data_IF_037224240155
#
_entry.id   IF_037224240155
#
_cell.length_a   1.000
_cell.length_b   1.000
_cell.length_c   1.000
_cell.angle_alpha   90.00
_cell.angle_beta   90.00
_cell.angle_gamma   90.00
#
_symmetry.space_group_name_H-M   'P 1'
#
loop_
_entity.id
_entity.type
_entity.pdbx_description
1 polymer ?
#
# COMPACT_ATOMS: atom_id res chain seq x y z
N UNK A 1 -34.24 -2.73 43.70
CA UNK A 1 -32.78 -2.36 42.59
C UNK A 1 -32.20 -2.65 43.34
N UNK A 2 -31.41 -3.37 42.10
CA UNK A 2 -30.44 -4.31 41.97
C UNK A 2 -30.11 -4.80 40.53
N UNK A 3 -29.73 -4.05 39.50
CA UNK A 3 -29.49 -4.26 38.23
C UNK A 3 -28.04 -4.07 38.28
N UNK A 4 -27.62 -5.85 38.70
CA UNK A 4 -26.00 -5.60 37.93
C UNK A 4 -25.66 -5.83 36.56
N UNK A 5 -25.10 -4.60 36.36
CA UNK A 5 -23.91 -4.37 35.32
C UNK A 5 -23.13 -5.61 35.52
N UNK A 6 -23.91 -6.37 34.70
CA UNK A 6 -22.24 -7.60 34.07
C UNK A 6 -21.03 -6.67 33.37
N UNK A 7 -20.34 -6.58 34.14
CA UNK A 7 -18.95 -6.23 33.23
C UNK A 7 -18.22 -7.51 32.54
N UNK A 8 -18.72 -7.90 31.38
CA UNK A 8 -18.29 -8.67 30.55
C UNK A 8 -16.50 -8.44 30.47
N UNK A 9 -16.14 -8.80 31.35
CA UNK A 9 -14.54 -8.76 30.99
C UNK A 9 -14.10 -9.52 29.59
N UNK A 10 -13.36 -8.82 28.55
CA UNK A 10 -12.50 -8.86 27.13
C UNK A 10 -11.58 -9.99 27.25
N UNK A 11 -12.20 -11.21 26.61
CA UNK A 11 -11.39 -12.70 26.53
C UNK A 11 -10.27 -12.38 25.32
N UNK A 12 -9.12 -13.39 25.72
CA UNK A 12 -8.78 -13.80 24.38
C UNK A 12 -8.86 -14.17 23.23
N UNK A 13 -10.28 -14.57 22.78
CA UNK A 13 -11.34 -15.18 21.79
C UNK A 13 -11.76 -14.18 21.71
N UNK A 14 -12.55 -13.09 22.05
CA UNK A 14 -12.82 -12.00 21.81
C UNK A 14 -11.34 -11.29 20.74
N UNK A 15 -10.54 -10.81 21.14
CA UNK A 15 -9.70 -10.76 20.44
C UNK A 15 -9.33 -11.14 19.29
N UNK A 16 -8.97 -12.64 19.49
CA UNK A 16 -8.93 -13.42 18.38
C UNK A 16 -10.21 -12.99 17.56
N UNK A 17 -11.47 -13.38 17.36
CA UNK A 17 -12.23 -13.18 16.67
C UNK A 17 -12.76 -11.24 16.14
N UNK A 18 -12.30 -10.51 16.98
CA UNK A 18 -12.78 -9.18 16.34
C UNK A 18 -11.85 -7.93 16.17
N UNK A 19 -10.53 -8.46 16.51
CA UNK A 19 -9.71 -7.47 16.70
C UNK A 19 -9.32 -6.69 15.13
N UNK A 20 -9.66 -5.79 14.58
CA UNK A 20 -9.32 -5.11 13.50
C UNK A 20 -7.74 -4.69 13.55
N UNK A 21 -7.04 -4.60 14.28
CA UNK A 21 -5.14 -4.83 13.88
C UNK A 21 -4.65 -6.16 13.67
N UNK A 22 -5.18 -7.00 14.53
CA UNK A 22 -4.96 -8.64 13.90
C UNK A 22 -5.39 -9.03 12.69
N UNK A 23 -6.19 -8.55 12.04
CA UNK A 23 -6.94 -9.12 10.84
C UNK A 23 -6.29 -8.16 9.37
N UNK A 24 -6.00 -7.06 10.09
CA UNK A 24 -5.56 -5.82 8.81
C UNK A 24 -4.00 -6.53 8.83
N UNK A 25 -3.34 -6.58 9.90
CA UNK A 25 -1.82 -7.85 9.86
C UNK A 25 -1.55 -8.46 9.23
N UNK A 26 -2.37 -9.53 9.50
CA UNK A 26 -2.83 -10.73 8.72
C UNK A 26 -2.92 -11.39 7.28
N UNK A 27 -4.17 -10.24 6.95
CA UNK A 27 -4.33 -9.76 5.79
C UNK A 27 -3.47 -8.71 4.78
N UNK A 28 -2.99 -7.52 5.16
CA UNK A 28 -1.75 -7.35 5.00
C UNK A 28 -0.48 -7.94 4.17
N UNK A 29 -0.38 -8.76 5.09
CA UNK A 29 1.41 -10.02 5.03
C UNK A 29 1.00 -11.03 3.92
N UNK A 30 -0.41 -11.43 3.97
CA UNK A 30 -1.04 -12.25 3.17
C UNK A 30 -0.99 -11.59 1.33
N UNK A 31 -1.84 -10.56 1.17
CA UNK A 31 -1.85 -9.83 0.04
C UNK A 31 -0.77 -9.22 -0.04
N UNK A 32 0.61 -8.94 0.61
CA UNK A 32 1.80 -8.42 0.21
C UNK A 32 3.04 -9.23 -0.39
N UNK A 33 2.55 -10.62 0.38
CA UNK A 33 3.27 -11.91 0.14
C UNK A 33 2.81 -12.24 -1.92
N UNK A 34 1.59 -12.54 -1.48
CA UNK A 34 0.92 -12.65 -3.23
C UNK A 34 1.25 -11.89 -4.51
N UNK A 35 0.95 -10.67 -4.25
CA UNK A 35 1.85 -9.83 -5.24
C UNK A 35 3.15 -9.82 -5.23
N UNK A 36 4.10 -10.12 -4.25
CA UNK A 36 5.48 -10.08 -3.81
C UNK A 36 5.62 -11.57 -4.93
N UNK A 37 5.05 -12.15 -4.98
CA UNK A 37 5.16 -13.88 -5.55
C UNK A 37 5.14 -13.51 -7.11
N UNK A 38 4.24 -13.22 -7.50
CA UNK A 38 4.09 -12.41 -9.06
C UNK A 38 5.10 -11.65 -9.89
N UNK A 39 5.36 -10.29 -8.74
CA UNK A 39 6.60 -9.31 -9.21
C UNK A 39 8.14 -9.88 -9.24
N UNK A 40 8.44 -11.26 -8.52
CA UNK A 40 9.53 -11.34 -8.39
C UNK A 40 10.62 -11.53 -9.69
N UNK A 41 10.09 -11.57 -10.90
CA UNK A 41 10.71 -11.87 -11.63
C UNK A 41 10.96 -10.47 -12.43
N UNK A 42 10.84 -9.38 -12.06
CA UNK A 42 10.75 -8.00 -12.44
C UNK A 42 11.98 -7.63 -11.44
N UNK A 43 12.27 -8.21 -10.55
CA UNK A 43 13.12 -7.79 -9.38
C UNK A 43 12.64 -6.38 -8.03
N UNK A 44 11.02 -6.55 -8.60
CA UNK A 44 10.54 -5.30 -7.72
C UNK A 44 9.61 -6.09 -6.98
N UNK A 45 9.30 -5.30 -5.43
CA UNK A 45 8.39 -5.61 -4.27
C UNK A 45 7.77 -4.72 -4.78
N UNK A 46 5.76 -5.94 -4.64
CA UNK A 46 4.59 -4.79 -4.47
C UNK A 46 4.85 -3.17 -3.86
N UNK A 47 5.49 -2.70 -2.66
CA UNK A 47 5.58 -1.72 -2.31
C UNK A 47 6.23 -0.71 -3.45
N UNK A 48 7.79 -1.21 -3.83
CA UNK A 48 8.61 -0.70 -4.77
C UNK A 48 7.58 -0.30 -5.93
N UNK A 49 6.71 -1.43 -6.85
CA UNK A 49 5.87 -1.20 -7.59
C UNK A 49 4.88 0.04 -7.31
N UNK A 50 4.33 0.03 -6.36
CA UNK A 50 3.40 1.30 -5.62
C UNK A 50 3.88 2.40 -6.09
N UNK A 51 5.03 2.81 -5.17
CA UNK A 51 5.90 4.01 -5.25
C UNK A 51 6.17 4.65 -6.95
N UNK A 52 6.41 3.58 -8.13
CA UNK A 52 6.41 3.67 -9.26
C UNK A 52 5.26 4.20 -9.94
N UNK A 53 4.66 3.74 -9.53
CA UNK A 53 2.99 3.72 -10.03
C UNK A 53 2.53 5.10 -9.46
N UNK A 54 2.34 5.55 -8.41
CA UNK A 54 2.08 6.46 -7.80
C UNK A 54 2.90 8.24 -8.58
N UNK A 55 4.36 7.81 -8.76
CA UNK A 55 5.29 8.81 -9.31
C UNK A 55 4.62 8.59 -10.98
N UNK A 56 4.19 8.16 -11.43
CA UNK A 56 3.73 7.66 -13.03
C UNK A 56 2.78 8.63 -13.03
N UNK A 57 2.16 8.37 -11.89
CA UNK A 57 0.37 8.40 -12.00
C UNK A 57 0.24 10.42 -12.12
N UNK A 58 0.86 10.40 -10.81
CA UNK A 58 1.09 12.01 -10.49
C UNK A 58 1.87 12.19 -9.57
N UNK A 59 2.97 12.63 -9.86
CA UNK A 59 4.22 12.90 -8.72
C UNK A 59 3.63 13.47 -7.83
N UNK A 60 3.36 13.41 -6.56
CA UNK A 60 2.94 14.17 -5.22
C UNK A 60 4.27 14.79 -5.20
N UNK A 61 3.99 15.81 -4.24
CA UNK A 61 4.37 17.71 -3.90
C UNK A 61 5.72 17.28 -2.57
N UNK A 62 5.29 15.92 -2.05
CA UNK A 62 6.70 15.33 -1.01
C UNK A 62 6.67 14.00 -0.55
N UNK A 63 7.99 13.66 -0.27
CA UNK A 63 8.20 12.47 0.30
C UNK A 63 6.46 12.37 1.42
N UNK A 64 6.14 13.20 2.01
CA UNK A 64 5.69 13.21 3.35
C UNK A 64 4.09 12.68 2.51
N UNK A 65 3.54 13.21 1.59
CA UNK A 65 2.64 12.89 0.81
C UNK A 65 2.57 12.10 0.29
N UNK A 66 3.51 11.10 -0.29
CA UNK A 66 3.67 9.96 -0.87
C UNK A 66 4.12 9.07 0.45
N UNK A 67 4.12 9.24 1.73
CA UNK A 67 4.38 8.42 2.58
C UNK A 67 2.79 8.33 2.99
N UNK A 68 2.23 9.19 3.29
CA UNK A 68 0.80 9.43 3.60
C UNK A 68 -0.33 9.11 2.60
N UNK A 69 -0.09 8.84 1.29
CA UNK A 69 -0.56 8.25 -0.02
C UNK A 69 -0.54 6.44 0.10
N UNK A 70 0.46 6.09 0.38
CA UNK A 70 0.85 5.02 0.34
C UNK A 70 0.72 4.10 1.75
N UNK A 71 0.76 5.06 2.70
CA UNK A 71 0.50 4.28 4.15
C UNK A 71 1.19 3.96 4.83
N UNK A 72 2.69 4.33 4.45
CA UNK A 72 4.05 3.60 4.56
C UNK A 72 4.64 5.09 5.89
N UNK A 73 5.61 4.26 6.94
CA UNK A 73 6.74 5.15 7.67
C UNK A 73 7.49 5.84 6.56
N UNK A 74 7.37 7.71 6.73
CA UNK A 74 8.29 8.30 5.73
C UNK A 74 9.98 7.64 5.97
N UNK A 75 10.33 7.40 6.97
CA UNK A 75 11.75 7.23 6.94
C UNK A 75 11.96 5.59 6.18
N UNK A 76 11.29 4.72 6.08
CA UNK A 76 10.91 3.47 5.30
C UNK A 76 11.01 4.04 3.97
N UNK A 77 9.75 4.85 3.64
CA UNK A 77 9.52 5.38 2.32
C UNK A 77 10.98 5.89 1.80
N UNK A 78 11.67 7.19 2.08
CA UNK A 78 12.23 7.57 1.87
C UNK A 78 13.38 6.65 1.38
N UNK A 79 13.82 5.77 2.36
CA UNK A 79 14.94 3.96 2.32
C UNK A 79 14.70 3.69 0.87
N UNK A 80 13.12 2.94 0.53
CA UNK A 80 13.23 2.40 -0.49
C UNK A 80 12.95 3.50 -1.76
N UNK A 81 12.56 4.69 -1.70
CA UNK A 81 13.24 5.63 -2.99
C UNK A 81 14.21 5.90 -3.05
N UNK A 82 15.28 6.01 -2.63
CA UNK A 82 17.02 5.67 -2.45
C UNK A 82 16.97 4.29 -3.22
N UNK A 83 16.85 3.24 -2.66
CA UNK A 83 16.86 2.01 -2.98
C UNK A 83 16.56 1.95 -5.01
N UNK A 84 15.49 2.50 -5.30
CA UNK A 84 15.21 2.95 -6.40
C UNK A 84 16.08 3.44 -7.50
N UNK A 85 16.42 4.76 -7.13
CA UNK A 85 17.31 5.31 -7.64
C UNK A 85 18.58 4.70 -7.96
N UNK A 86 19.06 4.05 -6.76
CA UNK A 86 20.45 3.40 -6.92
C UNK A 86 20.26 1.91 -7.93
N UNK A 87 19.37 1.41 -8.29
CA UNK A 87 19.02 0.91 -9.10
C UNK A 87 18.09 1.61 -10.57
N UNK A 88 19.11 2.75 -10.80
CA UNK A 88 18.54 3.21 -11.89
C UNK A 88 17.14 3.41 -12.28
N UNK A 89 15.94 3.12 -11.31
CA UNK A 89 14.74 3.15 -12.07
C UNK A 89 14.51 4.39 -11.28
N UNK A 90 14.71 4.69 -10.51
CA UNK A 90 14.05 6.52 -10.58
C UNK A 90 14.85 7.68 -10.76
N UNK A 91 15.02 8.56 -10.80
CA UNK A 91 15.79 10.16 -11.01
C UNK A 91 14.90 11.40 -10.62
N UNK A 92 16.42 12.06 -10.01
CA UNK A 92 15.77 13.13 -9.49
C UNK A 92 15.30 14.21 -10.98
N UNK A 93 14.30 14.86 -11.17
CA UNK A 93 13.63 15.96 -12.00
C UNK A 93 14.27 17.57 -11.50
N UNK A 94 14.74 17.96 -12.47
CA UNK A 94 15.13 19.63 -11.84
C UNK A 94 13.52 19.84 -12.26
N UNK A 95 13.09 20.37 -10.13
CA UNK A 95 12.19 20.70 -10.07
C UNK A 95 12.07 22.41 -10.60
N UNK A 96 11.55 22.72 -12.14
CA UNK A 96 10.32 24.15 -12.00
C UNK A 96 10.05 24.95 -11.41
N UNK A 97 9.11 23.87 -10.69
CA UNK A 97 7.92 24.24 -9.76
C UNK A 97 8.45 23.70 -8.69
N UNK A 98 8.09 24.68 -7.42
CA UNK A 98 8.78 24.25 -6.25
C UNK A 98 7.71 23.22 -4.84
N UNK A 99 6.70 22.59 -6.30
CA UNK A 99 5.86 21.74 -4.96
C UNK A 99 5.61 20.44 -5.94
N UNK A 100 6.97 20.03 -6.36
CA UNK A 100 7.21 18.63 -7.18
C UNK A 100 8.10 18.00 -6.18
N UNK A 101 7.65 16.63 -5.66
CA UNK A 101 8.93 15.61 -5.32
C UNK A 101 9.91 15.21 -6.03
N UNK A 102 10.08 15.73 -7.05
CA UNK A 102 11.30 16.09 -8.16
C UNK A 102 11.25 14.86 -8.46
N UNK A 103 10.96 13.12 -8.51
CA UNK A 103 11.11 12.33 -8.75
C UNK A 103 10.40 11.74 -10.28
N UNK A 104 11.02 11.12 -11.22
CA UNK A 104 10.48 10.88 -12.23
C UNK A 104 11.63 8.87 -12.71
N UNK A 105 10.43 8.62 -12.91
CA UNK A 105 10.69 6.86 -13.71
C UNK A 105 11.93 7.78 -14.79
N UNK A 106 12.77 6.87 -15.44
CA UNK A 106 14.33 6.61 -16.46
C UNK A 106 13.53 5.78 -16.81
N UNK A 107 13.98 5.66 -18.55
CA UNK A 107 14.09 4.89 -19.36
C UNK A 107 14.04 3.29 -18.87
N UNK A 108 14.88 2.64 -17.99
CA UNK A 108 14.80 1.34 -17.28
C UNK A 108 13.76 1.25 -16.45
N UNK A 109 13.68 2.35 -15.67
CA UNK A 109 12.58 2.54 -14.40
C UNK A 109 11.02 2.20 -15.32
N UNK A 110 10.79 3.02 -16.44
CA UNK A 110 9.60 2.87 -17.32
C UNK A 110 9.36 0.99 -17.95
N UNK A 111 10.29 0.67 -18.72
CA UNK A 111 10.79 -0.87 -18.81
C UNK A 111 10.08 -1.68 -17.75
N UNK A 112 10.80 -1.60 -17.03
CA UNK A 112 10.39 -2.63 -15.67
C UNK A 112 9.10 -1.90 -14.95
N UNK A 113 8.64 -0.93 -14.69
CA UNK A 113 7.37 -0.64 -14.33
C UNK A 113 6.12 -1.48 -15.63
N UNK A 114 6.72 -1.39 -17.01
CA UNK A 114 5.52 -1.93 -17.93
C UNK A 114 5.71 -3.48 -17.46
N UNK A 115 6.82 -4.39 -17.16
CA UNK A 115 6.92 -5.76 -17.53
C UNK A 115 6.28 -6.03 -15.99
N UNK A 116 6.17 -5.08 -14.42
CA UNK A 116 5.48 -5.06 -13.33
C UNK A 116 3.99 -5.18 -13.22
N UNK A 117 3.54 -4.83 -14.71
CA UNK A 117 2.23 -4.00 -14.71
C UNK A 117 1.45 -5.24 -15.16
N UNK A 118 1.88 -5.84 -16.05
CA UNK A 118 1.45 -7.01 -16.73
C UNK A 118 1.46 -8.00 -15.45
N UNK A 119 2.73 -8.28 -14.65
CA UNK A 119 2.55 -9.22 -13.36
C UNK A 119 1.47 -8.58 -12.31
N UNK A 120 1.57 -7.56 -11.86
CA UNK A 120 0.20 -6.90 -11.27
C UNK A 120 -1.01 -7.49 -11.90
N UNK A 121 -1.09 -7.38 -12.98
CA UNK A 121 -2.39 -7.76 -13.50
C UNK A 121 -2.75 -9.00 -13.25
N UNK A 122 -1.97 -9.98 -13.85
CA UNK A 122 -2.07 -11.28 -13.21
C UNK A 122 -2.38 -11.27 -11.52
N UNK A 123 -1.45 -10.90 -10.69
CA UNK A 123 -1.61 -11.18 -9.79
C UNK A 123 -3.05 -10.57 -9.29
N UNK A 124 -3.76 -9.02 -9.59
CA UNK A 124 -5.12 -8.60 -9.12
C UNK A 124 -5.77 -9.67 -9.72
N UNK A 125 -6.02 -10.22 -10.91
CA UNK A 125 -7.01 -10.90 -11.60
C UNK A 125 -7.28 -11.84 -10.77
N UNK A 126 -5.90 -12.80 -10.08
CA UNK A 126 -6.06 -14.02 -9.16
C UNK A 126 -6.50 -13.78 -8.06
N UNK A 127 -6.48 -12.43 -7.50
CA UNK A 127 -6.70 -12.06 -6.19
C UNK A 127 -8.36 -11.91 -5.87
N UNK A 128 -8.40 -11.34 -7.04
CA UNK A 128 -10.21 -11.15 -7.13
C UNK A 128 -11.41 -11.79 -7.74
N UNK A 129 -10.65 -12.96 -8.59
CA UNK A 129 -11.50 -14.12 -8.52
C UNK A 129 -11.60 -15.10 -7.32
N UNK A 130 -10.55 -14.53 -6.48
CA UNK A 130 -10.64 -15.50 -4.98
C UNK A 130 -11.32 -14.96 -4.63
N UNK A 131 -11.69 -14.16 -3.88
CA UNK A 131 -12.44 -13.17 -2.96
C UNK A 131 -13.49 -12.29 -4.02
N UNK A 132 -13.79 -12.31 -5.07
CA UNK A 132 -14.57 -12.13 -5.71
C UNK A 132 -14.58 -10.37 -6.26
N UNK A 133 -15.06 -9.85 -6.90
CA UNK A 133 -14.62 -8.85 -7.78
C UNK A 133 -15.15 -7.74 -7.57
N UNK A 134 -16.88 -7.77 -7.69
CA UNK A 134 -17.84 -7.50 -6.88
C UNK A 134 -17.43 -6.54 -4.92
N UNK A 135 -17.42 -7.86 -4.46
CA UNK A 135 -17.23 -7.74 -2.92
C UNK A 135 -15.53 -6.98 -2.84
N UNK A 136 -14.90 -7.26 -3.49
CA UNK A 136 -13.60 -6.35 -3.06
C UNK A 136 -14.05 -4.78 -3.48
N UNK A 137 -14.53 -4.72 -4.52
CA UNK A 137 -14.82 -3.03 -5.06
C UNK A 137 -15.24 -2.93 -3.89
N UNK A 138 -16.81 -2.96 -3.16
CA UNK A 138 -17.34 -2.86 -1.83
C UNK A 138 -16.96 -2.41 -0.72
N UNK A 139 -15.42 -3.90 -0.43
CA UNK A 139 -14.78 -3.89 0.32
C UNK A 139 -13.46 -2.30 0.20
N UNK A 140 -13.03 -2.52 -0.55
CA UNK A 140 -12.13 -0.92 -0.97
C UNK A 140 -12.99 -0.15 -0.61
N UNK A 141 -14.46 -0.04 -0.65
CA UNK A 141 -15.25 1.53 -0.28
C UNK A 141 -14.85 1.44 1.29
N UNK A 142 -15.35 0.14 1.77
CA UNK A 142 -15.56 -0.08 3.45
C UNK A 142 -13.73 0.81 4.06
N UNK A 143 -12.70 0.05 3.35
CA UNK A 143 -11.29 0.39 3.78
C UNK A 143 -10.85 1.69 3.96
N UNK A 144 -11.10 2.40 2.73
CA UNK A 144 -11.48 3.67 2.38
C UNK A 144 -11.57 4.90 3.14
N UNK A 145 -12.81 4.39 4.02
CA UNK A 145 -14.13 5.15 4.56
C UNK A 145 -13.52 4.56 5.87
N UNK A 146 -13.10 3.78 6.50
CA UNK A 146 -12.57 3.21 8.01
C UNK A 146 -11.17 3.72 8.13
N UNK A 147 -10.16 3.79 6.93
CA UNK A 147 -9.05 4.59 6.96
C UNK A 147 -9.04 6.17 7.32
N UNK A 148 -10.14 6.77 6.42
CA UNK A 148 -10.17 7.88 6.67
C UNK A 148 -10.99 8.58 8.30
N UNK A 149 -11.51 7.80 8.90
CA UNK A 149 -11.96 7.77 9.71
C UNK A 149 -10.50 7.72 10.98
N UNK A 150 -10.12 6.62 10.86
CA UNK A 150 -8.99 6.43 11.48
C UNK A 150 -8.19 7.65 11.39
N UNK A 151 -7.25 8.46 10.50
CA UNK A 151 -6.57 9.15 10.33
C UNK A 151 -7.23 10.47 10.78
N UNK A 152 -8.67 11.06 11.14
CA UNK A 152 -8.62 12.01 11.52
C UNK A 152 -8.78 11.71 13.04
N UNK A 153 -8.84 10.54 13.63
CA UNK A 153 -8.55 10.07 14.57
C UNK A 153 -7.39 10.05 15.88
N UNK A 154 -6.23 10.31 15.36
CA UNK A 154 -4.84 10.11 15.26
C UNK A 154 -4.23 11.49 15.25
#
# INVERSE_FOLDING_TARGET
MSEQSVDQETTPLDVARTCAALYSRVFSRLVTRHYNHHLSDTGLRITQFSILNAIKLSPPNSINELAELLGMERTSLQRTVEKLIAKSLLQSQPTGHKRSLGLALTAEGEEIYQQALVRWEEAHGEFTDMVGADDWSVTVGKLRHYSGKLQSSL
#
